data_IF_325620307048
#
_entry.id   IF_325620307048
#
_cell.length_a   1.000
_cell.length_b   1.000
_cell.length_c   1.000
_cell.angle_alpha   90.00
_cell.angle_beta   90.00
_cell.angle_gamma   90.00
#
_symmetry.space_group_name_H-M   'P 1'
#
loop_
_entity.id
_entity.type
_entity.pdbx_description
1 polymer ?
#
# COMPACT_ATOMS: atom_id res chain seq x y z
N UNK A 1 15.39 -71.59 -3.31
CA UNK A 1 14.11 -70.98 -2.97
C UNK A 1 14.49 -69.47 -2.74
N UNK A 2 14.31 -68.29 -3.37
CA UNK A 2 13.36 -67.85 -4.56
C UNK A 2 13.88 -67.02 -5.33
N UNK A 3 13.61 -67.31 -6.81
CA UNK A 3 13.38 -65.80 -7.57
C UNK A 3 12.41 -65.50 -7.75
N UNK A 4 12.12 -63.45 -7.99
CA UNK A 4 10.70 -63.20 -8.68
C UNK A 4 10.81 -61.35 -8.70
N UNK A 5 10.85 -61.23 -9.84
CA UNK A 5 10.62 -60.01 -9.96
C UNK A 5 9.40 -59.01 -10.00
N UNK A 6 9.26 -57.74 -10.33
CA UNK A 6 8.33 -57.41 -10.93
C UNK A 6 8.48 -55.85 -10.71
N UNK A 7 9.15 -56.30 -12.38
CA UNK A 7 8.54 -54.47 -13.04
C UNK A 7 7.95 -53.73 -13.13
N UNK A 8 7.84 -52.27 -12.82
CA UNK A 8 6.62 -51.30 -12.81
C UNK A 8 6.37 -51.43 -14.31
N UNK A 9 5.24 -51.24 -15.08
CA UNK A 9 4.35 -51.27 -16.22
C UNK A 9 3.98 -49.75 -16.10
N UNK A 10 4.40 -48.97 -16.97
CA UNK A 10 4.28 -47.87 -18.02
C UNK A 10 2.81 -48.10 -17.71
N UNK A 11 1.87 -46.98 -18.63
CA UNK A 11 0.45 -47.01 -19.12
C UNK A 11 -0.93 -47.14 -18.22
N UNK A 12 -0.97 -45.86 -17.11
CA UNK A 12 -2.41 -45.33 -16.77
C UNK A 12 -3.23 -44.87 -17.97
N UNK A 13 -3.73 -45.65 -18.47
CA UNK A 13 -5.39 -45.04 -19.04
C UNK A 13 -6.53 -45.97 -18.57
N UNK A 14 -7.31 -45.11 -17.90
CA UNK A 14 -8.60 -45.28 -17.81
C UNK A 14 -9.52 -45.29 -18.75
N UNK A 15 -10.08 -46.38 -19.25
CA UNK A 15 -11.11 -46.80 -19.92
C UNK A 15 -12.64 -45.97 -19.33
N UNK A 16 -12.69 -44.86 -20.32
CA UNK A 16 -14.20 -44.19 -19.59
C UNK A 16 -14.98 -44.66 -21.02
N UNK A 17 -15.97 -45.27 -20.32
CA UNK A 17 -16.94 -45.94 -21.16
C UNK A 17 -17.69 -44.96 -21.81
N UNK A 18 -18.19 -45.40 -23.18
CA UNK A 18 -18.89 -44.22 -23.83
C UNK A 18 -20.04 -43.90 -23.47
N UNK A 19 -20.70 -42.73 -23.43
CA UNK A 19 -21.38 -41.85 -23.14
C UNK A 19 -22.17 -41.52 -24.14
N UNK A 20 -23.42 -42.27 -24.96
CA UNK A 20 -24.51 -41.93 -25.98
C UNK A 20 -25.35 -40.57 -25.58
N UNK A 21 -25.17 -39.67 -26.80
CA UNK A 21 -26.44 -38.87 -26.07
C UNK A 21 -27.28 -38.66 -26.34
N UNK A 22 -28.54 -39.48 -25.31
CA UNK A 22 -30.00 -39.15 -25.78
C UNK A 22 -30.95 -38.70 -26.30
N UNK A 23 -31.40 -39.06 -27.24
CA UNK A 23 -32.11 -37.91 -28.31
C UNK A 23 -33.54 -38.02 -27.43
N UNK A 24 -33.95 -36.45 -26.99
CA UNK A 24 -35.17 -36.71 -27.00
C UNK A 24 -36.79 -36.59 -27.76
N UNK A 25 -37.62 -36.66 -27.87
CA UNK A 25 -38.47 -37.67 -28.08
C UNK A 25 -39.24 -36.52 -29.46
N UNK A 26 -39.30 -36.80 -30.66
CA UNK A 26 -40.34 -35.78 -31.57
C UNK A 26 -41.79 -35.71 -30.63
N UNK A 27 -41.77 -34.10 -30.81
CA UNK A 27 -42.95 -33.95 -30.48
C UNK A 27 -44.22 -33.79 -32.00
N UNK A 28 -45.05 -34.00 -32.33
CA UNK A 28 -45.47 -34.04 -33.88
C UNK A 28 -45.96 -32.05 -33.87
N UNK A 29 -45.47 -31.61 -34.77
CA UNK A 29 -45.80 -30.31 -35.26
C UNK A 29 -47.60 -30.17 -35.76
N UNK A 30 -48.58 -29.47 -35.26
CA UNK A 30 -49.77 -29.52 -35.67
C UNK A 30 -49.99 -28.75 -36.97
N UNK A 31 -50.81 -29.58 -37.48
CA UNK A 31 -50.82 -29.34 -38.71
C UNK A 31 -51.96 -28.00 -39.32
N UNK A 32 -51.33 -26.84 -39.93
CA UNK A 32 -51.80 -26.00 -40.09
C UNK A 32 -53.38 -26.26 -40.92
N UNK A 33 -54.57 -26.01 -40.75
CA UNK A 33 -56.41 -26.24 -41.15
C UNK A 33 -55.94 -25.21 -42.12
N UNK A 34 -56.02 -25.14 -43.61
CA UNK A 34 -56.77 -24.49 -44.74
C UNK A 34 -58.19 -24.67 -44.47
N UNK A 35 -59.25 -23.55 -44.43
CA UNK A 35 -60.05 -23.57 -44.37
C UNK A 35 -60.42 -22.05 -45.74
N UNK A 36 -60.72 -22.56 -46.88
CA UNK A 36 -61.79 -21.32 -47.55
C UNK A 36 -63.22 -21.83 -47.23
N UNK A 37 -64.15 -20.85 -47.49
CA UNK A 37 -65.29 -21.19 -47.69
C UNK A 37 -66.20 -21.33 -46.65
N UNK A 38 -66.83 -20.04 -46.38
CA UNK A 38 -68.03 -20.00 -45.74
C UNK A 38 -69.02 -18.92 -46.10
N UNK A 39 -69.38 -18.24 -46.96
CA UNK A 39 -70.10 -17.53 -47.43
C UNK A 39 -71.45 -17.28 -46.95
N UNK A 40 -71.89 -16.21 -46.17
CA UNK A 40 -72.87 -15.31 -45.90
C UNK A 40 -74.31 -16.11 -45.40
N UNK A 41 -74.18 -15.57 -43.84
CA UNK A 41 -75.67 -15.37 -43.44
C UNK A 41 -75.62 -13.96 -42.47
N UNK A 42 -76.40 -13.70 -43.19
CA UNK A 42 -77.00 -12.10 -42.54
C UNK A 42 -76.47 -11.79 -40.79
N UNK A 43 -76.68 -10.38 -41.39
CA UNK A 43 -76.89 -8.84 -40.77
C UNK A 43 -77.50 -9.34 -39.71
N UNK A 44 -77.36 -9.21 -38.39
CA UNK A 44 -78.02 -8.37 -37.19
C UNK A 44 -77.07 -7.30 -36.10
N UNK A 45 -77.87 -6.12 -36.85
CA UNK A 45 -77.18 -5.28 -35.50
C UNK A 45 -77.36 -5.25 -34.18
N UNK A 46 -76.53 -4.84 -33.42
CA UNK A 46 -75.76 -3.93 -32.00
C UNK A 46 -75.68 -5.37 -30.78
N UNK A 47 -75.20 -5.38 -29.94
CA UNK A 47 -74.07 -4.13 -29.77
C UNK A 47 -72.40 -4.90 -29.08
N UNK A 48 -71.84 -5.32 -30.02
CA UNK A 48 -70.31 -6.08 -29.42
C UNK A 48 -68.99 -4.95 -29.59
N UNK A 49 -69.36 -3.79 -30.01
CA UNK A 49 -68.50 -3.03 -30.64
C UNK A 49 -67.90 -1.80 -29.64
N UNK A 50 -68.97 -1.85 -28.36
CA UNK A 50 -68.91 -1.42 -26.99
C UNK A 50 -67.73 -1.71 -26.21
N UNK A 51 -68.03 -3.01 -25.91
CA UNK A 51 -66.94 -3.76 -24.80
C UNK A 51 -65.61 -3.81 -25.35
N UNK A 52 -65.21 -4.18 -26.72
CA UNK A 52 -64.04 -4.29 -27.14
C UNK A 52 -63.32 -2.96 -27.08
N UNK A 53 -63.79 -1.81 -27.77
CA UNK A 53 -63.85 -0.86 -27.49
C UNK A 53 -62.78 -0.24 -26.20
N UNK A 54 -63.88 -0.16 -24.81
CA UNK A 54 -63.81 -0.51 -23.57
C UNK A 54 -62.96 -0.91 -23.20
N UNK A 55 -62.69 -2.14 -23.97
CA UNK A 55 -61.39 -2.96 -23.68
C UNK A 55 -60.26 -2.75 -23.89
N UNK A 56 -60.16 -1.69 -25.03
CA UNK A 56 -58.77 -1.38 -25.48
C UNK A 56 -58.67 0.08 -24.74
N UNK A 57 -59.53 1.05 -24.68
CA UNK A 57 -59.15 1.85 -23.60
C UNK A 57 -58.90 1.74 -22.50
N UNK A 58 -59.64 0.57 -21.67
CA UNK A 58 -59.08 0.55 -20.38
C UNK A 58 -57.49 -0.03 -20.60
N UNK A 59 -57.17 -1.05 -21.25
CA UNK A 59 -55.95 -2.23 -21.70
C UNK A 59 -54.70 -0.45 -21.97
N UNK A 60 -55.19 0.41 -22.87
CA UNK A 60 -54.45 1.48 -23.17
C UNK A 60 -53.90 2.49 -21.80
N UNK A 61 -55.28 2.91 -20.93
CA UNK A 61 -54.96 3.44 -19.44
C UNK A 61 -54.43 2.78 -18.92
N UNK A 62 -54.24 1.39 -18.48
CA UNK A 62 -53.41 0.27 -17.75
C UNK A 62 -51.81 0.41 -18.48
N UNK A 63 -51.62 0.58 -19.31
CA UNK A 63 -50.41 0.62 -19.94
C UNK A 63 -49.75 2.22 -20.04
N UNK A 64 -50.62 3.10 -19.77
CA UNK A 64 -50.02 4.64 -19.59
C UNK A 64 -50.16 4.38 -17.76
N UNK A 65 -50.78 3.82 -17.02
CA UNK A 65 -50.82 4.12 -15.73
C UNK A 65 -49.36 3.25 -15.39
N UNK A 66 -49.33 2.12 -16.05
CA UNK A 66 -47.65 1.47 -15.41
C UNK A 66 -46.77 2.04 -16.15
N UNK A 67 -46.80 2.67 -17.48
CA UNK A 67 -45.44 3.53 -17.99
C UNK A 67 -45.25 5.02 -17.00
N UNK A 68 -46.02 5.32 -16.87
CA UNK A 68 -46.01 6.56 -16.08
C UNK A 68 -45.18 5.69 -14.56
N UNK A 69 -46.15 4.96 -13.98
CA UNK A 69 -45.18 4.23 -12.74
C UNK A 69 -43.82 4.28 -12.70
N UNK A 70 -43.18 3.55 -13.82
CA UNK A 70 -41.78 3.32 -14.14
C UNK A 70 -41.38 4.13 -14.21
N UNK A 71 -41.60 5.60 -14.85
CA UNK A 71 -41.19 6.87 -14.93
C UNK A 71 -40.82 7.59 -13.72
N UNK A 72 -41.88 7.68 -12.84
CA UNK A 72 -41.65 7.99 -11.59
C UNK A 72 -40.88 7.10 -10.64
N UNK A 73 -40.77 5.89 -10.68
CA UNK A 73 -39.92 5.10 -10.15
C UNK A 73 -38.17 5.31 -10.89
N UNK A 74 -38.12 4.84 -12.23
CA UNK A 74 -36.90 5.56 -11.95
C UNK A 74 -35.92 7.33 -11.90
N UNK A 75 -37.03 8.29 -11.66
CA UNK A 75 -36.47 9.30 -11.34
C UNK A 75 -36.67 9.52 -10.13
N UNK A 76 -37.22 8.93 -9.23
CA UNK A 76 -36.86 8.76 -7.54
C UNK A 76 -35.48 7.81 -7.08
N UNK A 77 -35.47 6.68 -8.12
CA UNK A 77 -33.97 5.80 -8.27
C UNK A 77 -32.42 6.87 -8.49
N UNK A 78 -32.97 7.63 -9.49
CA UNK A 78 -31.78 8.96 -9.77
C UNK A 78 -32.11 9.38 -9.02
N UNK A 79 -32.86 10.26 -8.32
CA UNK A 79 -32.71 11.05 -7.03
C UNK A 79 -32.16 10.50 -5.62
N UNK A 80 -32.35 9.37 -5.58
CA UNK A 80 -31.98 8.71 -4.18
C UNK A 80 -30.41 8.35 -4.94
N UNK A 81 -30.28 7.65 -6.07
CA UNK A 81 -28.68 7.79 -6.51
C UNK A 81 -27.76 9.07 -6.49
N UNK A 82 -28.25 10.20 -6.66
CA UNK A 82 -27.59 11.20 -6.06
C UNK A 82 -27.56 11.76 -5.34
N UNK A 83 -28.38 11.78 -4.35
CA UNK A 83 -28.52 11.85 -3.07
C UNK A 83 -27.43 10.93 -2.24
N UNK A 84 -27.33 9.47 -2.66
CA UNK A 84 -26.43 8.63 -1.87
C UNK A 84 -24.77 9.09 -2.97
N UNK A 85 -24.55 9.64 -3.67
CA UNK A 85 -23.47 10.29 -4.56
C UNK A 85 -23.36 11.29 -3.70
N UNK A 86 -23.99 12.37 -3.59
CA UNK A 86 -23.54 13.74 -2.76
C UNK A 86 -23.14 13.40 -1.27
N UNK A 87 -24.11 12.12 -0.55
CA UNK A 87 -23.15 12.11 0.74
C UNK A 87 -22.15 11.59 0.37
N UNK A 88 -21.95 10.87 0.10
CA UNK A 88 -20.53 9.89 -0.22
C UNK A 88 -19.43 10.82 -0.37
N UNK A 89 -19.92 11.96 -1.43
CA UNK A 89 -18.63 12.92 -1.36
C UNK A 89 -18.71 14.41 -0.52
N UNK A 90 -19.33 14.15 0.14
CA UNK A 90 -19.56 14.67 1.67
C UNK A 90 -19.12 13.90 2.94
N UNK A 91 -19.19 12.79 2.32
CA UNK A 91 -18.64 11.76 3.42
C UNK A 91 -16.60 11.68 3.19
N UNK A 92 -16.37 11.66 1.88
CA UNK A 92 -15.63 11.54 0.93
C UNK A 92 -14.56 13.11 1.86
N UNK A 93 -15.45 14.11 1.91
CA UNK A 93 -14.60 15.83 2.36
C UNK A 93 -14.05 15.47 4.22
N UNK A 94 -15.62 14.95 4.46
CA UNK A 94 -15.68 14.39 5.63
C UNK A 94 -15.33 12.79 6.53
N UNK A 95 -14.20 12.47 5.43
CA UNK A 95 -13.54 11.11 5.99
C UNK A 95 -13.10 11.24 7.04
N UNK A 96 -13.56 10.61 8.04
CA UNK A 96 -13.14 10.56 9.42
C UNK A 96 -11.57 9.94 9.30
N UNK A 97 -11.08 11.24 10.01
CA UNK A 97 -9.05 10.61 10.61
C UNK A 97 -9.07 9.94 10.88
N UNK A 98 -9.50 8.80 10.73
CA UNK A 98 -9.17 7.27 11.73
C UNK A 98 -7.54 6.70 11.15
N UNK A 99 -7.43 7.35 10.11
CA UNK A 99 -5.65 7.23 9.43
C UNK A 99 -5.08 7.98 9.74
N UNK A 100 -5.32 9.48 9.97
CA UNK A 100 -5.30 10.58 10.08
C UNK A 100 -5.41 10.99 11.25
N UNK A 101 -5.31 10.19 12.64
CA UNK A 101 -4.91 10.82 14.23
C UNK A 101 -3.47 10.93 13.55
N UNK A 102 -3.49 12.53 13.81
CA UNK A 102 -1.71 13.31 14.01
C UNK A 102 -2.10 12.32 15.29
N UNK A 103 -1.07 10.87 15.92
CA UNK A 103 -0.48 10.89 17.18
C UNK A 103 0.41 12.25 17.18
N UNK A 104 -0.38 12.76 18.05
CA UNK A 104 0.35 14.11 18.55
C UNK A 104 0.85 13.65 19.80
N UNK A 105 1.15 12.59 19.77
CA UNK A 105 1.97 12.06 21.32
C UNK A 105 3.51 12.78 21.01
N UNK A 106 4.10 13.62 20.15
CA UNK A 106 5.37 14.32 19.81
C UNK A 106 4.79 16.10 19.84
N UNK A 107 3.95 16.04 19.39
CA UNK A 107 3.79 17.37 18.49
C UNK A 107 3.57 18.52 19.47
N UNK A 108 3.09 17.91 21.03
CA UNK A 108 3.06 18.93 21.86
C UNK A 108 4.09 19.02 23.01
N UNK A 109 4.92 17.34 23.23
CA UNK A 109 6.35 17.20 23.96
C UNK A 109 7.40 18.23 23.26
N UNK A 110 7.01 18.59 22.34
CA UNK A 110 8.29 19.07 21.26
C UNK A 110 7.75 20.81 20.73
N UNK A 111 6.47 21.29 20.94
CA UNK A 111 6.11 22.41 20.66
C UNK A 111 6.23 23.93 21.52
N UNK A 112 6.96 23.54 23.04
CA UNK A 112 6.29 24.41 23.90
C UNK A 112 7.61 24.96 24.47
N UNK A 113 8.79 24.69 23.51
CA UNK A 113 9.89 25.27 24.23
C UNK A 113 11.26 25.66 23.04
N UNK A 114 10.54 26.07 21.67
CA UNK A 114 11.68 26.14 20.69
C UNK A 114 12.13 27.74 20.85
N UNK A 115 12.53 28.06 21.92
CA UNK A 115 13.97 29.15 21.80
C UNK A 115 14.71 29.04 20.93
N UNK A 116 14.84 29.75 19.90
CA UNK A 116 15.86 30.21 18.97
C UNK A 116 16.82 29.37 18.87
N UNK A 117 17.07 28.26 18.19
CA UNK A 117 18.06 27.01 18.20
C UNK A 117 19.17 27.98 17.92
N UNK A 118 20.11 27.91 18.04
CA UNK A 118 21.89 28.48 17.98
C UNK A 118 22.28 27.43 17.02
N UNK A 119 22.54 27.49 15.50
CA UNK A 119 23.12 26.74 15.13
C UNK A 119 24.55 25.11 15.66
N UNK A 120 25.31 25.92 16.94
CA UNK A 120 26.49 25.10 17.58
C UNK A 120 25.18 23.82 18.10
N UNK A 121 23.99 23.85 18.75
CA UNK A 121 23.55 23.37 19.67
C UNK A 121 22.50 22.25 18.37
N UNK A 122 22.30 22.52 17.16
CA UNK A 122 21.87 20.87 16.18
C UNK A 122 22.82 20.18 16.72
N UNK A 123 22.49 18.63 16.49
CA UNK A 123 23.03 17.55 16.54
C UNK A 123 23.28 17.50 14.70
N UNK A 124 24.95 16.91 14.66
CA UNK A 124 25.27 16.43 13.23
C UNK A 124 24.57 14.65 13.05
N UNK A 125 23.60 14.57 11.94
CA UNK A 125 23.09 13.76 11.73
C UNK A 125 23.94 13.48 9.65
N UNK A 126 24.26 12.04 10.25
CA UNK A 126 24.53 11.31 9.05
C UNK A 126 23.58 9.91 7.80
N UNK A 127 23.00 10.23 6.89
CA UNK A 127 21.88 9.51 6.70
C UNK A 127 23.04 8.68 5.53
N UNK A 128 23.49 7.41 6.20
CA UNK A 128 24.39 6.46 5.21
C UNK A 128 24.11 5.87 4.28
N UNK A 129 23.41 5.01 3.14
CA UNK A 129 22.61 4.14 2.56
C UNK A 129 23.34 3.45 1.42
N UNK A 130 22.88 2.44 0.83
CA UNK A 130 23.52 1.59 -0.15
C UNK A 130 22.46 2.51 -1.55
N UNK A 131 23.48 2.41 -3.04
CA UNK A 131 22.58 2.69 -3.92
C UNK A 131 21.32 1.98 -4.38
N UNK A 132 20.81 2.76 -5.02
CA UNK A 132 19.30 2.28 -5.73
C UNK A 132 18.04 3.20 -5.56
N UNK A 133 17.29 3.04 -6.63
CA UNK A 133 15.88 4.00 -7.27
C UNK A 133 15.19 4.19 -5.82
N UNK A 134 14.61 2.87 -5.27
CA UNK A 134 13.64 2.65 -4.47
C UNK A 134 14.40 3.75 -2.75
N UNK A 135 15.16 2.93 -2.71
CA UNK A 135 16.08 3.30 -1.84
C UNK A 135 16.92 4.42 -1.77
N UNK A 136 16.95 5.28 -2.81
CA UNK A 136 17.07 7.12 -2.68
C UNK A 136 16.04 7.48 -1.95
N UNK A 137 15.16 6.97 -2.94
CA UNK A 137 13.69 8.12 -2.66
C UNK A 137 12.97 7.91 -1.09
N UNK A 138 13.55 6.62 0.08
CA UNK A 138 13.11 6.33 0.88
C UNK A 138 14.04 7.38 1.86
N UNK A 139 15.22 7.15 1.58
CA UNK A 139 16.34 8.39 2.05
C UNK A 139 16.16 9.17 2.21
N UNK A 140 15.96 10.12 0.77
CA UNK A 140 15.08 11.72 0.90
C UNK A 140 13.61 12.32 1.53
N UNK A 141 13.22 11.08 2.35
CA UNK A 141 12.20 11.14 3.03
C UNK A 141 12.75 11.01 4.12
N UNK A 142 13.84 10.40 4.79
CA UNK A 142 14.40 10.61 5.99
C UNK A 142 14.82 11.85 5.76
N UNK A 143 15.69 12.31 5.19
CA UNK A 143 15.90 13.64 5.14
C UNK A 143 15.15 14.74 5.13
N UNK A 144 14.07 14.71 4.38
CA UNK A 144 12.94 15.92 5.19
C UNK A 144 12.52 15.91 6.32
N UNK A 145 12.40 14.27 6.97
CA UNK A 145 12.31 14.22 8.37
C UNK A 145 13.45 14.83 8.83
N UNK A 146 14.30 14.88 8.31
CA UNK A 146 15.95 15.27 9.90
C UNK A 146 15.65 16.51 9.18
N UNK A 147 15.31 17.49 8.10
CA UNK A 147 15.55 18.62 7.91
C UNK A 147 14.51 19.39 8.56
N UNK A 148 13.24 19.04 8.88
CA UNK A 148 12.00 19.29 9.70
C UNK A 148 12.53 19.54 11.00
N UNK A 149 13.53 19.33 11.56
CA UNK A 149 14.00 19.41 13.03
C UNK A 149 15.36 20.40 12.85
N UNK A 150 16.42 20.17 11.72
CA UNK A 150 17.36 21.19 11.65
C UNK A 150 17.28 21.81 11.32
N UNK A 151 16.39 22.09 10.35
CA UNK A 151 16.43 23.01 9.23
C UNK A 151 16.63 23.01 7.88
N UNK A 152 16.26 23.52 6.64
CA UNK A 152 16.60 22.92 5.16
C UNK A 152 17.90 23.56 5.01
N UNK A 153 18.31 25.00 5.42
CA UNK A 153 20.03 25.32 5.35
C UNK A 153 20.93 24.82 6.01
N UNK A 154 20.94 23.79 6.75
CA UNK A 154 21.64 23.10 7.94
C UNK A 154 22.80 22.69 7.14
N UNK A 155 24.05 22.41 7.82
CA UNK A 155 25.22 22.13 7.42
C UNK A 155 25.33 20.76 8.07
N UNK A 156 24.32 20.62 9.26
CA UNK A 156 24.46 19.65 10.06
C UNK A 156 23.75 18.25 9.56
N UNK A 157 23.61 18.12 8.70
CA UNK A 157 22.75 16.99 8.08
C UNK A 157 23.70 16.61 6.39
N UNK A 158 24.62 15.16 6.75
CA UNK A 158 25.07 14.42 5.51
C UNK A 158 24.14 13.96 5.19
N UNK A 159 24.12 13.93 3.58
CA UNK A 159 23.08 12.54 3.24
C UNK A 159 24.52 11.85 2.04
N UNK A 160 24.90 10.66 2.31
CA UNK A 160 25.97 10.05 1.73
C UNK A 160 25.44 8.33 1.08
N UNK A 161 25.61 8.04 -0.40
CA UNK A 161 25.74 6.66 -0.49
C UNK A 161 27.24 6.34 0.07
N UNK A 162 27.13 5.03 0.00
CA UNK A 162 27.93 3.88 0.65
C UNK A 162 29.27 4.35 -0.39
N UNK A 163 29.43 4.37 -1.04
CA UNK A 163 30.90 4.91 -1.90
C UNK A 163 31.58 5.81 -1.86
N UNK A 164 30.40 6.80 -0.98
CA UNK A 164 30.56 8.05 -0.75
C UNK A 164 31.11 8.29 0.87
N UNK A 165 30.75 7.76 1.52
CA UNK A 165 30.82 7.57 3.08
C UNK A 165 32.20 6.96 3.78
N UNK A 166 32.67 7.50 4.55
CA UNK A 166 33.75 6.56 5.44
C UNK A 166 33.32 7.06 6.65
N UNK A 167 34.22 5.66 7.43
CA UNK A 167 34.09 6.38 9.06
C UNK A 167 33.98 7.37 9.82
N UNK A 168 35.76 7.49 9.24
CA UNK A 168 36.91 8.35 9.69
C UNK A 168 36.06 10.15 9.28
N UNK A 169 35.35 10.17 8.69
CA UNK A 169 35.25 11.07 8.45
C UNK A 169 33.43 11.63 8.75
N UNK A 170 32.68 11.02 8.14
CA UNK A 170 30.83 10.92 8.63
C UNK A 170 31.04 10.32 9.90
N UNK A 171 31.03 9.11 9.63
CA UNK A 171 30.36 7.97 11.17
C UNK A 171 30.82 9.27 12.59
N UNK A 172 32.11 9.23 12.31
CA UNK A 172 32.99 10.03 13.19
C UNK A 172 32.76 11.63 14.02
N UNK A 173 31.92 12.09 12.58
CA UNK A 173 31.75 13.45 12.73
C UNK A 173 30.39 13.58 13.31
N UNK A 174 29.42 12.64 13.04
CA UNK A 174 27.89 12.35 12.62
C UNK A 174 27.31 12.20 14.97
N UNK A 175 26.37 12.86 15.51
CA UNK A 175 26.09 12.47 16.55
C UNK A 175 24.91 11.32 16.66
N UNK A 176 24.49 11.43 15.28
CA UNK A 176 23.37 10.41 14.58
C UNK A 176 23.95 9.78 13.43
N UNK A 177 23.53 8.37 13.30
CA UNK A 177 23.63 8.00 12.23
C UNK A 177 22.57 7.17 11.96
N UNK A 178 21.60 7.49 10.63
CA UNK A 178 20.44 6.50 9.84
C UNK A 178 21.04 5.37 8.91
N UNK A 179 21.38 4.44 8.87
CA UNK A 179 21.68 3.30 8.11
C UNK A 179 20.88 2.76 7.31
N UNK A 180 20.81 2.84 5.69
CA UNK A 180 19.71 2.50 4.64
C UNK A 180 19.92 1.13 3.73
N UNK A 181 19.33 0.14 3.93
CA UNK A 181 19.78 -1.29 2.89
C UNK A 181 18.84 -1.66 2.17
N UNK A 182 19.41 -2.53 0.82
CA UNK A 182 18.36 -3.57 0.68
C UNK A 182 17.99 -4.46 1.24
N UNK A 183 16.85 -4.92 1.34
CA UNK A 183 16.48 -6.84 1.87
C UNK A 183 17.44 -7.21 0.87
N UNK A 184 18.08 -7.88 1.14
CA UNK A 184 18.39 -9.65 0.18
C UNK A 184 18.45 -10.67 0.85
N UNK A 185 17.79 -11.60 0.57
CA UNK A 185 17.21 -12.52 0.78
C UNK A 185 17.17 -12.84 2.76
N UNK A 186 16.02 -11.68 3.31
CA UNK A 186 15.99 -11.88 4.63
C UNK A 186 17.69 -11.03 5.05
N UNK A 187 18.35 -10.45 4.58
CA UNK A 187 20.10 -10.47 5.18
C UNK A 187 20.20 -9.14 4.36
N UNK A 188 21.27 -8.10 5.36
CA UNK A 188 21.53 -7.36 5.22
C UNK A 188 22.66 -6.91 3.51
N UNK A 189 22.32 -6.24 3.22
CA UNK A 189 23.15 -5.72 1.33
C UNK A 189 24.25 -6.12 1.48
N UNK A 190 25.59 -6.91 1.02
CA UNK A 190 26.55 -6.91 1.33
C UNK A 190 27.38 -5.61 1.25
N UNK A 191 27.07 -4.76 0.51
CA UNK A 191 27.57 -3.63 0.50
C UNK A 191 27.56 -3.06 1.95
N UNK A 192 26.21 -2.74 2.39
CA UNK A 192 26.22 -1.89 3.50
C UNK A 192 26.99 -2.85 4.83
N UNK A 193 27.02 -4.53 4.66
CA UNK A 193 28.10 -5.42 5.94
C UNK A 193 29.25 -5.03 5.60
N UNK A 194 29.84 -4.68 4.78
CA UNK A 194 31.28 -4.18 4.16
C UNK A 194 31.80 -2.93 4.85
N UNK A 195 31.04 -1.89 4.62
CA UNK A 195 30.81 -0.69 5.17
C UNK A 195 30.86 -0.78 6.49
N UNK A 196 29.86 -1.17 7.45
CA UNK A 196 30.12 -1.50 8.66
C UNK A 196 31.57 -2.74 9.17
N UNK A 197 31.82 -3.18 8.85
CA UNK A 197 33.29 -4.10 8.84
C UNK A 197 34.13 -3.03 9.32
N UNK A 198 34.57 -1.74 8.11
CA UNK A 198 35.15 -1.22 8.49
C UNK A 198 35.41 -0.29 9.80
N UNK A 199 34.01 -0.06 10.46
CA UNK A 199 34.14 0.89 11.51
C UNK A 199 35.23 0.43 12.90
N UNK A 200 36.17 1.04 13.29
CA UNK A 200 36.76 1.04 14.48
C UNK A 200 36.06 0.72 15.99
N UNK A 201 36.23 -0.47 16.42
CA UNK A 201 35.96 -0.88 17.73
C UNK A 201 37.39 -0.17 18.86
N UNK A 202 38.05 0.74 18.65
CA UNK A 202 38.44 1.80 19.52
C UNK A 202 38.34 2.84 19.77
N UNK A 203 37.09 3.38 18.79
CA UNK A 203 36.83 4.55 18.82
C UNK A 203 35.09 4.28 19.90
N UNK A 204 35.01 5.06 20.28
CA UNK A 204 33.82 5.72 21.72
C UNK A 204 32.50 6.37 20.40
N UNK A 205 31.61 5.08 20.29
CA UNK A 205 30.23 5.38 19.23
C UNK A 205 29.37 5.23 20.28
N UNK A 206 29.09 5.11 22.11
CA UNK A 206 28.28 5.01 23.25
C UNK A 206 27.45 6.02 23.13
N UNK A 207 28.29 7.48 22.61
CA UNK A 207 27.00 8.62 22.70
C UNK A 207 26.31 8.91 21.58
N UNK A 208 26.42 7.77 20.56
CA UNK A 208 26.18 8.31 19.37
C UNK A 208 23.92 7.82 19.42
N UNK A 209 23.53 8.59 18.22
CA UNK A 209 22.09 7.88 18.24
C UNK A 209 22.27 7.20 17.09
N UNK A 210 21.54 5.65 17.05
CA UNK A 210 21.69 4.65 16.02
C UNK A 210 20.26 4.31 15.48
N UNK A 211 19.47 4.37 14.13
CA UNK A 211 18.95 4.16 13.91
C UNK A 211 19.00 3.49 12.10
N UNK A 212 17.44 2.91 11.33
CA UNK A 212 17.73 2.01 10.37
C UNK A 212 16.44 2.23 9.42
N UNK A 213 16.74 2.20 8.10
CA UNK A 213 15.53 2.13 6.88
C UNK A 213 16.01 1.12 6.21
N UNK A 214 14.93 0.19 5.60
CA UNK A 214 15.09 -0.52 4.21
C UNK A 214 13.99 -0.23 3.12
N UNK A 215 14.55 -0.96 2.12
CA UNK A 215 13.93 -1.53 1.35
C UNK A 215 13.86 -3.05 0.82
N UNK A 216 12.30 -3.77 0.77
CA UNK A 216 12.12 -4.89 0.53
C UNK A 216 11.38 -5.50 -0.40
N UNK A 217 11.17 -6.18 -1.30
CA UNK A 217 10.22 -6.55 -2.10
C UNK A 217 9.16 -7.17 -1.97
N UNK A 218 8.78 -7.69 -0.80
CA UNK A 218 7.60 -8.23 -0.16
C UNK A 218 7.70 -7.49 1.36
N UNK A 219 5.91 -7.42 1.83
CA UNK A 219 5.50 -7.52 3.09
C UNK A 219 6.09 -9.37 3.75
N UNK A 220 6.75 -9.12 4.84
CA UNK A 220 6.98 -10.15 5.69
C UNK A 220 8.34 -10.97 5.08
N UNK A 221 9.08 -10.16 3.98
CA UNK A 221 9.99 -10.96 3.54
C UNK A 221 11.33 -10.76 3.88
N UNK A 222 11.40 -10.35 5.22
CA UNK A 222 12.35 -9.94 5.54
C UNK A 222 13.03 -8.82 5.83
N UNK A 223 12.25 -7.66 6.06
CA UNK A 223 12.27 -6.10 6.15
C UNK A 223 12.61 -6.10 7.78
N UNK A 224 11.80 -7.03 8.73
CA UNK A 224 11.77 -6.39 9.97
C UNK A 224 13.31 -7.60 10.57
N UNK A 225 13.58 -8.23 9.69
CA UNK A 225 15.36 -9.24 10.52
C UNK A 225 16.38 -8.63 9.68
N UNK A 226 16.00 -7.94 8.78
CA UNK A 226 17.28 -6.89 8.43
C UNK A 226 17.72 -5.54 9.34
N UNK A 227 16.21 -5.09 9.61
CA UNK A 227 16.74 -4.05 10.60
C UNK A 227 16.94 -4.15 12.13
N UNK A 228 16.53 -5.36 11.98
CA UNK A 228 17.08 -6.02 13.54
C UNK A 228 18.22 -6.18 13.74
N UNK A 229 18.98 -6.58 12.34
CA UNK A 229 20.53 -6.87 12.30
C UNK A 229 20.75 -5.78 11.95
N UNK A 230 20.59 -5.19 11.54
CA UNK A 230 21.59 -3.57 11.80
C UNK A 230 21.39 -2.79 13.19
N UNK A 231 20.21 -3.11 13.47
CA UNK A 231 20.21 -2.63 15.33
C UNK A 231 21.51 -3.58 16.44
N UNK A 232 21.77 -4.75 15.55
CA UNK A 232 22.21 -5.31 16.96
C UNK A 232 23.59 -5.47 15.93
N UNK A 233 23.96 -4.54 15.18
CA UNK A 233 25.19 -3.99 14.46
C UNK A 233 25.85 -2.76 15.62
N UNK A 234 24.62 -1.95 15.38
CA UNK A 234 25.07 -0.63 16.14
C UNK A 234 25.10 -0.73 17.32
N UNK A 235 24.57 -1.70 18.05
CA UNK A 235 24.54 -2.10 19.55
C UNK A 235 25.97 -3.06 20.16
N UNK A 236 26.62 -3.37 19.23
CA UNK A 236 28.03 -4.25 19.59
C UNK A 236 28.51 -2.69 19.68
N UNK A 237 28.70 -1.29 19.14
CA UNK A 237 28.86 0.22 19.34
C UNK A 237 28.38 0.48 20.32
N UNK A 238 27.55 -0.04 20.81
CA UNK A 238 27.05 0.81 22.16
C UNK A 238 25.91 1.73 21.89
N UNK A 239 25.60 2.61 20.93
CA UNK A 239 25.08 3.06 20.46
C UNK A 239 23.52 3.35 20.71
N UNK A 240 22.91 4.46 21.35
CA UNK A 240 21.39 4.45 21.53
C UNK A 240 20.32 4.90 20.50
N UNK A 241 19.75 3.53 20.58
CA UNK A 241 19.02 3.26 19.22
C UNK A 241 17.84 3.59 18.98
N UNK A 242 17.00 4.11 18.47
CA UNK A 242 15.83 5.03 17.95
C UNK A 242 15.47 4.00 16.50
N UNK A 243 14.07 3.62 16.92
CA UNK A 243 13.18 3.54 16.11
C UNK A 243 12.23 4.85 15.64
N UNK A 244 10.98 4.37 14.31
CA UNK A 244 10.25 5.29 14.09
C UNK A 244 9.57 5.96 14.98
N UNK A 245 8.63 7.33 14.36
CA UNK A 245 7.78 7.61 15.34
C UNK A 245 6.74 6.96 15.69
N UNK A 246 6.46 6.07 14.51
CA UNK A 246 4.88 5.24 15.14
C UNK A 246 5.42 3.85 15.53
N UNK A 247 4.95 3.01 16.34
CA UNK A 247 5.08 1.66 17.03
C UNK A 247 5.14 1.03 15.35
N UNK A 248 4.38 1.41 14.27
CA UNK A 248 4.38 0.78 13.42
C UNK A 248 5.05 0.88 12.60
N UNK A 249 6.34 1.29 13.02
CA UNK A 249 8.18 1.47 12.05
C UNK A 249 8.65 1.19 13.62
N UNK A 250 8.84 0.39 14.55
CA UNK A 250 9.64 0.33 15.98
C UNK A 250 10.66 -0.10 15.79
N UNK A 251 11.32 -0.62 14.88
CA UNK A 251 13.03 -1.20 14.44
C UNK A 251 13.62 -0.16 13.11
N UNK A 252 12.75 1.10 12.79
CA UNK A 252 12.64 1.66 11.32
C UNK A 252 11.99 1.68 10.57
N UNK A 253 12.30 2.42 9.42
CA UNK A 253 11.65 2.75 8.27
C UNK A 253 11.19 2.08 7.46
N UNK A 254 10.27 1.19 6.90
CA UNK A 254 10.56 -0.02 5.82
C UNK A 254 9.59 0.38 4.51
N UNK A 255 10.09 0.06 3.62
CA UNK A 255 9.20 0.44 2.13
C UNK A 255 9.39 -0.89 1.11
N UNK A 256 7.81 -1.31 0.67
CA UNK A 256 7.96 -2.31 -0.05
C UNK A 256 7.77 -1.97 -1.47
N UNK A 257 8.20 -2.76 -2.30
CA UNK A 257 8.70 -2.09 -3.50
C UNK A 257 8.29 -3.51 -4.97
N UNK A 258 7.86 -4.46 -4.41
CA UNK A 258 8.22 -5.61 -5.16
C UNK A 258 6.97 -6.56 -5.25
N UNK A 259 5.85 -6.17 -4.66
CA UNK A 259 5.12 -6.79 -4.64
C UNK A 259 3.48 -6.14 -4.15
N UNK A 260 2.23 -6.26 -4.85
CA UNK A 260 0.97 -5.64 -4.87
C UNK A 260 0.63 -5.26 -3.48
N UNK A 261 -0.16 -3.96 -3.76
CA UNK A 261 -0.09 -2.86 -4.79
C UNK A 261 1.07 -1.92 -4.91
N UNK A 262 2.17 -2.52 -4.34
CA UNK A 262 3.24 -0.94 -4.12
C UNK A 262 4.37 -1.29 -5.42
N UNK A 263 4.42 -2.12 -5.74
CA UNK A 263 4.88 -2.45 -7.29
C UNK A 263 4.21 -2.19 -8.33
N UNK A 264 4.87 -1.74 -9.45
CA UNK A 264 3.48 -1.53 -10.33
C UNK A 264 2.39 -2.63 -11.68
N UNK A 265 1.35 -2.06 -11.48
CA UNK A 265 0.34 -3.77 -12.27
C UNK A 265 1.46 -4.03 -13.06
N UNK A 266 1.54 -5.41 -13.46
CA UNK A 266 1.79 -5.81 -14.57
C UNK A 266 1.06 -5.94 -15.69
N UNK A 267 1.45 -5.63 -17.03
CA UNK A 267 -0.02 -5.40 -17.77
C UNK A 267 -0.41 -7.11 -18.24
N UNK A 268 -0.38 -7.99 -18.05
CA UNK A 268 -1.06 -9.61 -18.26
C UNK A 268 -1.25 -10.30 -17.57
N UNK A 269 -1.18 -9.67 -16.09
CA UNK A 269 -1.35 -10.75 -15.00
C UNK A 269 -2.88 -10.65 -14.82
N UNK A 270 -3.46 -11.64 -15.25
CA UNK A 270 -4.98 -11.91 -15.35
C UNK A 270 -5.79 -11.97 -14.04
N UNK A 271 -4.85 -12.73 -12.68
CA UNK A 271 -5.55 -12.53 -11.28
C UNK A 271 -4.73 -11.36 -10.68
N UNK A 272 -5.62 -10.36 -10.03
CA UNK A 272 -4.43 -9.32 -8.79
C UNK A 272 -5.08 -9.25 -7.78
N UNK A 273 -4.51 -9.50 -6.84
CA UNK A 273 -4.67 -9.25 -5.23
C UNK A 273 -5.48 -7.69 -5.18
N UNK A 274 -5.23 -7.01 -5.64
CA UNK A 274 -5.77 -5.50 -5.44
C UNK A 274 -6.78 -4.88 -6.72
N UNK A 275 -7.69 -3.83 -6.42
CA UNK A 275 -7.76 -3.08 -7.93
C UNK A 275 -6.57 -2.38 -8.92
N UNK A 276 -6.76 -2.20 -9.71
CA UNK A 276 -5.94 -1.37 -10.81
C UNK A 276 -5.29 -0.03 -10.39
N UNK A 277 -6.39 0.60 -9.69
CA UNK A 277 -6.51 1.92 -9.05
C UNK A 277 -5.30 1.45 -7.59
N UNK A 278 -5.02 0.65 -6.97
CA UNK A 278 -4.19 0.97 -6.00
C UNK A 278 -2.80 0.67 -6.21
N UNK A 279 -2.27 0.24 -7.77
CA UNK A 279 -0.67 0.00 -8.49
C UNK A 279 -0.38 0.94 -8.25
N UNK A 280 0.81 1.77 -8.12
CA UNK A 280 1.81 2.54 -8.79
C UNK A 280 1.98 3.07 -10.25
N UNK A 281 1.39 3.65 -11.25
CA UNK A 281 2.02 4.41 -12.06
C UNK A 281 3.09 4.83 -12.31
N UNK A 282 3.91 5.15 -11.92
CA UNK A 282 5.84 5.37 -11.50
C UNK A 282 5.94 3.74 -11.40
N UNK A 283 7.41 3.10 -11.69
CA UNK A 283 7.68 1.79 -11.55
C UNK A 283 8.67 2.29 -10.70
N UNK A 284 8.67 3.37 -10.47
CA UNK A 284 10.14 4.00 -9.41
C UNK A 284 9.80 4.15 -7.42
N UNK A 285 8.27 4.31 -7.70
CA UNK A 285 7.37 5.16 -6.62
C UNK A 285 7.78 4.48 -5.74
N UNK A 286 7.70 5.37 -4.27
CA UNK A 286 7.65 4.63 -2.71
C UNK A 286 5.86 4.70 -2.53
N UNK A 287 5.15 4.54 -2.06
CA UNK A 287 3.78 4.75 -1.51
C UNK A 287 3.88 5.77 -0.44
N UNK A 288 2.77 6.80 -0.43
CA UNK A 288 2.75 7.70 0.62
C UNK A 288 3.37 7.16 2.44
N UNK A 289 2.45 6.07 2.68
CA UNK A 289 2.87 5.62 4.08
C UNK A 289 4.10 4.96 4.16
N UNK A 290 4.56 4.78 3.49
CA UNK A 290 6.39 4.25 3.61
C UNK A 290 6.90 5.71 3.85
N UNK A 291 6.64 6.28 2.89
CA UNK A 291 7.01 8.04 3.07
C UNK A 291 7.21 8.52 4.63
N UNK A 292 5.96 8.69 4.74
CA UNK A 292 5.77 9.06 6.21
C UNK A 292 6.28 8.23 7.47
N UNK A 293 6.27 7.23 7.46
CA UNK A 293 7.64 6.38 8.39
C UNK A 293 8.36 6.68 8.23
N UNK A 294 9.24 7.20 7.12
CA UNK A 294 10.53 7.74 6.54
C UNK A 294 10.65 8.86 7.37
N UNK A 295 9.82 10.07 7.03
CA UNK A 295 9.72 11.17 7.46
C UNK A 295 10.03 11.28 8.49
N UNK A 296 8.73 10.60 9.68
CA UNK A 296 8.76 10.22 11.11
C UNK A 296 9.96 9.74 11.64
N UNK A 297 11.09 8.68 11.41
CA UNK A 297 11.57 8.32 11.43
C UNK A 297 12.90 8.99 11.68
N UNK A 298 13.68 10.22 10.50
CA UNK A 298 14.23 11.01 10.20
C UNK A 298 14.25 12.34 11.43
N UNK A 299 12.54 12.11 11.14
CA UNK A 299 12.71 14.19 12.29
C UNK A 299 12.21 13.45 13.57
N UNK A 300 12.25 12.09 14.36
CA UNK A 300 12.89 11.66 15.53
C UNK A 300 14.18 11.20 15.67
N UNK A 301 15.04 11.05 15.20
CA UNK A 301 16.41 10.56 14.60
C UNK A 301 16.86 12.06 15.39
N UNK A 302 16.86 13.25 14.91
CA UNK A 302 17.29 14.30 14.61
C UNK A 302 16.58 15.26 16.21
N UNK A 303 15.75 14.55 16.37
CA UNK A 303 15.23 15.45 17.95
C UNK A 303 15.80 14.98 19.30
N UNK A 304 15.90 13.83 18.97
CA UNK A 304 16.71 12.99 20.20
C UNK A 304 18.06 13.29 20.33
N UNK A 305 19.01 13.57 18.81
CA UNK A 305 20.05 13.28 18.67
C UNK A 305 20.41 15.35 19.41
N UNK A 306 19.59 16.28 19.12
CA UNK A 306 19.65 17.22 19.11
C UNK A 306 19.96 17.70 21.03
N UNK A 307 18.63 17.41 21.35
CA UNK A 307 18.09 16.93 22.79
C UNK A 307 19.94 16.24 23.88
N UNK A 308 19.61 15.28 23.02
CA UNK A 308 21.11 14.46 24.14
C UNK A 308 22.47 15.73 23.37
N UNK A 309 22.69 16.14 22.79
CA UNK A 309 23.85 17.14 22.42
C UNK A 309 24.05 18.34 23.02
N UNK A 310 22.68 19.04 23.53
CA UNK A 310 22.34 19.92 24.20
C UNK A 310 22.26 19.45 26.03
N UNK A 311 21.73 18.44 26.25
CA UNK A 311 22.21 17.84 27.79
C UNK A 311 23.35 17.88 28.31
N UNK A 312 24.05 17.33 27.00
CA UNK A 312 25.63 16.94 27.36
C UNK A 312 26.51 18.75 27.25
N UNK A 313 26.41 19.97 26.32
CA UNK A 313 26.70 21.19 26.44
C UNK A 313 26.32 21.58 27.92
N UNK A 314 25.53 21.30 28.21
CA UNK A 314 24.84 21.97 29.51
C UNK A 314 25.58 21.58 30.46
N UNK A 315 25.90 20.38 30.68
CA UNK A 315 26.59 19.68 31.59
C UNK A 315 27.59 20.04 31.77
N UNK A 316 28.73 20.24 30.59
CA UNK A 316 29.93 20.51 30.28
C UNK A 316 30.38 22.10 30.63
N UNK A 317 29.12 22.72 30.61
CA UNK A 317 29.25 24.48 31.10
C UNK A 317 29.20 24.78 32.47
N UNK A 318 28.57 23.60 33.41
CA UNK A 318 28.23 23.73 34.83
C UNK A 318 29.74 22.64 35.65
N UNK A 319 30.57 22.32 34.73
CA UNK A 319 31.87 21.99 35.32
C UNK A 319 32.70 23.14 34.99
#
# INVERSE_FOLDING_TARGET
MLPGATLMNSHGILNRGEARPLRPPRVPAPSMPTYTQLQRVSVSDEPENADAQRLRQAAGVLLLTFCLGTAIGLVHVIGISQQVLARLEAQQVQQPSLLHQPHTQFRDVVGGAWQRVRESDKANVLIAFSDGTHLTKLAAAVEVGARNVLGNETTSLRVRTLDNASFADDVMWADAVILGTHVVNANVEPKMTKFLSGWSFTEDLSQKVGAVFVTSGGLSAGEELTMVNLLHSLMIFRMIIVGGERWTSAFGASAIVGEGPFEPAGRNEPERDFPRVCYPTDPDSIHDMFKDKAIGLGGRVASIATQLRRARADLFRQN
#
